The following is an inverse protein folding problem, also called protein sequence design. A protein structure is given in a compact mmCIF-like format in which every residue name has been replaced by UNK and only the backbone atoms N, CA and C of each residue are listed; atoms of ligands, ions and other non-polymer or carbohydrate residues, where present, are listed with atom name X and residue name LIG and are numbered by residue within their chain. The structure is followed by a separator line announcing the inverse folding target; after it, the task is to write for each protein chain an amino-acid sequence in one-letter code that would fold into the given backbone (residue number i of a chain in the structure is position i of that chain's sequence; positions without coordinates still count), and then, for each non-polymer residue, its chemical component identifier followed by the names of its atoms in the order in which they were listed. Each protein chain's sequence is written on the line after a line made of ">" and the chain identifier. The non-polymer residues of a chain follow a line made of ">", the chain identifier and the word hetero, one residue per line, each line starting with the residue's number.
data_IF_358353321496
#
_entry.id   IF_358353321496
#
_cell.length_a   1.000
_cell.length_b   1.000
_cell.length_c   1.000
_cell.angle_alpha   90.00
_cell.angle_beta   90.00
_cell.angle_gamma   90.00
#
_symmetry.space_group_name_H-M   'P 1'
#
loop_
_entity.id
_entity.type
_entity.pdbx_description
1 polymer ?
#
# COMPACT_ATOMS: atom_id res chain seq x y z
N UNK A 1 -6.30 2.49 -0.19
CA UNK A 1 -6.74 2.15 -1.72
C UNK A 1 -5.92 2.82 -2.38
N UNK A 2 -5.26 2.49 -3.29
CA UNK A 2 -4.63 3.30 -4.74
C UNK A 2 -5.54 4.11 -5.33
N UNK A 3 -4.74 5.26 -5.77
CA UNK A 3 -6.05 6.23 -5.93
C UNK A 3 -4.88 7.84 -6.49
N UNK A 4 -5.48 8.66 -7.76
CA UNK A 4 -5.11 9.67 -7.89
C UNK A 4 -4.62 10.87 -6.71
N UNK A 5 -3.36 11.85 -6.82
CA UNK A 5 -3.45 12.36 -5.87
C UNK A 5 -4.35 13.71 -5.22
N UNK A 6 -4.18 13.70 -4.46
CA UNK A 6 -5.20 15.16 -3.68
C UNK A 6 -5.60 15.75 -5.27
N UNK A 7 -6.84 16.42 -5.16
CA UNK A 7 -7.09 17.46 -6.04
C UNK A 7 -6.80 17.04 -7.64
N UNK A 8 -6.38 16.02 -7.66
CA UNK A 8 -5.92 15.63 -9.06
C UNK A 8 -7.43 14.57 -9.80
N UNK A 9 -7.83 14.94 -10.76
CA UNK A 9 -9.17 14.40 -11.33
C UNK A 9 -9.31 12.79 -11.28
N UNK A 10 -9.52 11.61 -10.91
CA UNK A 10 -9.72 10.34 -11.36
C UNK A 10 -9.87 10.49 -12.91
N UNK A 11 -11.03 11.01 -13.44
CA UNK A 11 -11.83 10.81 -14.50
C UNK A 11 -10.91 11.51 -15.50
N UNK A 12 -10.10 12.29 -15.09
CA UNK A 12 -8.76 12.99 -16.14
C UNK A 12 -8.13 12.18 -16.59
N UNK A 13 -7.56 11.94 -15.59
CA UNK A 13 -6.15 10.65 -15.52
C UNK A 13 -6.24 9.54 -16.16
N UNK A 14 -5.45 9.02 -16.56
CA UNK A 14 -5.26 7.72 -17.59
C UNK A 14 -5.12 6.78 -16.24
N UNK A 15 -5.77 5.37 -16.16
CA UNK A 15 -5.36 4.34 -15.68
C UNK A 15 -4.97 3.35 -16.20
N UNK A 16 -4.91 3.33 -17.32
CA UNK A 16 -4.61 2.47 -18.40
C UNK A 16 -3.02 1.32 -17.67
N UNK A 17 -3.04 0.54 -18.01
CA UNK A 17 -1.46 -0.15 -17.15
C UNK A 17 -0.45 -0.08 -18.76
N UNK A 18 -0.69 0.22 -20.25
CA UNK A 18 -0.18 0.22 -21.05
C UNK A 18 -0.43 0.76 -22.23
N UNK A 19 0.25 1.95 -22.65
CA UNK A 19 0.20 2.30 -23.65
C UNK A 19 1.17 3.13 -24.88
N UNK A 20 2.01 3.69 -25.75
CA UNK A 20 2.83 3.92 -26.63
C UNK A 20 3.67 5.24 -25.66
N UNK A 21 2.91 5.88 -25.08
CA UNK A 21 3.40 6.59 -24.20
C UNK A 21 3.17 6.49 -22.86
N UNK A 22 4.46 6.70 -22.00
CA UNK A 22 4.33 6.30 -20.24
C UNK A 22 3.49 7.72 -19.80
N UNK A 23 3.03 8.63 -20.18
CA UNK A 23 2.03 9.87 -19.97
C UNK A 23 1.09 9.46 -20.09
N UNK A 24 0.41 8.11 -20.86
CA UNK A 24 -0.72 7.70 -20.97
C UNK A 24 -0.88 6.84 -20.29
N UNK A 25 0.15 6.30 -19.29
CA UNK A 25 -0.44 5.07 -18.06
C UNK A 25 -0.34 5.46 -16.82
N UNK A 26 -1.07 4.98 -16.08
CA UNK A 26 -1.33 5.21 -14.77
C UNK A 26 0.19 5.27 -14.12
N UNK A 27 0.91 4.77 -14.08
CA UNK A 27 2.36 4.72 -13.49
C UNK A 27 2.71 6.38 -12.56
N UNK A 28 2.88 7.29 -13.64
CA UNK A 28 3.66 8.26 -12.82
C UNK A 28 2.57 9.04 -12.06
N UNK A 29 1.09 8.70 -12.42
CA UNK A 29 0.69 8.99 -11.22
C UNK A 29 -0.06 8.66 -10.39
N UNK A 30 -0.60 7.39 -10.00
CA UNK A 30 -1.33 6.90 -8.95
C UNK A 30 -0.34 7.07 -7.79
N UNK A 31 -0.90 7.40 -6.61
CA UNK A 31 -0.59 7.00 -5.51
C UNK A 31 -1.32 5.60 -4.73
N UNK A 32 0.23 5.08 -4.29
CA UNK A 32 -0.03 3.86 -4.07
C UNK A 32 -1.10 3.76 -2.44
N UNK A 33 -1.65 3.04 -1.85
CA UNK A 33 -2.08 2.68 -0.95
C UNK A 33 -1.58 3.23 0.39
N UNK A 34 -0.29 2.89 0.74
CA UNK A 34 0.80 2.45 1.63
C UNK A 34 1.10 4.41 1.52
N UNK A 35 1.22 5.53 0.35
CA UNK A 35 1.49 6.66 0.58
C UNK A 35 0.23 7.26 1.24
N UNK A 36 -1.42 6.74 0.41
CA UNK A 36 -1.92 7.60 0.93
C UNK A 36 -2.34 7.32 2.36
N UNK A 37 -1.93 6.09 3.15
CA UNK A 37 -2.36 5.85 4.43
C UNK A 37 -1.36 6.65 5.44
N UNK A 38 -0.32 6.72 4.95
CA UNK A 38 0.62 7.74 5.76
C UNK A 38 0.54 9.01 5.72
N UNK A 39 -0.20 9.64 4.36
CA UNK A 39 -0.46 11.20 4.50
C UNK A 39 -1.84 11.25 4.87
N UNK A 40 -2.84 10.68 4.82
CA UNK A 40 -4.06 10.84 5.01
C UNK A 40 -4.33 10.52 6.65
N UNK A 41 -3.85 10.90 7.69
CA UNK A 41 -3.95 10.59 8.98
C UNK A 41 -4.42 11.93 9.82
N UNK A 42 -5.38 11.69 10.55
CA UNK A 42 -5.64 12.41 11.49
C UNK A 42 -4.77 12.62 12.69
N UNK A 43 -4.08 12.38 12.59
CA UNK A 43 -2.76 12.32 13.85
C UNK A 43 -1.58 13.07 13.47
N UNK A 44 -0.45 13.72 14.83
CA UNK A 44 0.35 14.11 14.13
C UNK A 44 1.57 13.43 13.00
N UNK A 45 1.70 12.05 13.66
CA UNK A 45 2.81 10.98 13.31
C UNK A 45 1.93 9.39 13.09
N UNK A 46 2.77 8.77 12.53
CA UNK A 46 2.29 6.80 12.49
C UNK A 46 3.53 6.68 13.14
N UNK A 47 4.23 7.16 14.09
CA UNK A 47 5.51 6.84 14.53
C UNK A 47 5.10 5.60 15.93
N UNK A 48 5.97 4.13 15.78
CA UNK A 48 5.33 3.01 16.53
C UNK A 48 4.52 2.27 15.76
N UNK A 49 3.58 2.78 14.97
CA UNK A 49 2.47 2.29 14.62
C UNK A 49 2.82 0.63 13.67
N UNK A 50 1.36 0.09 13.29
CA UNK A 50 1.90 -1.11 12.18
C UNK A 50 1.12 -1.21 10.74
N UNK A 51 1.63 -0.76 9.77
CA UNK A 51 0.24 -1.12 8.48
C UNK A 51 0.13 -2.37 8.64
N UNK A 52 -1.22 -2.33 7.70
CA UNK A 52 -1.52 -3.57 7.20
C UNK A 52 -2.03 -3.37 6.03
N UNK A 53 -1.42 -4.48 4.57
CA UNK A 53 -1.68 -3.97 3.41
C UNK A 53 -2.09 -5.07 3.00
N UNK A 54 -2.60 -5.13 1.53
CA UNK A 54 -3.05 -5.86 0.66
C UNK A 54 -2.06 -7.13 -0.14
N UNK A 55 -0.87 -6.22 -0.55
CA UNK A 55 0.16 -6.70 -1.24
C UNK A 55 1.60 -6.44 -0.47
N UNK A 56 2.33 -6.93 -0.84
CA UNK A 56 3.93 -6.51 0.20
C UNK A 56 4.26 -4.84 -0.24
N UNK A 57 4.94 -4.16 0.15
CA UNK A 57 5.09 -3.00 -0.37
C UNK A 57 6.02 -2.72 -1.42
N UNK A 58 5.79 -2.03 -2.33
CA UNK A 58 7.28 -1.96 -3.40
C UNK A 58 8.28 -0.94 -2.50
N UNK A 59 9.18 -0.35 -3.47
CA UNK A 59 10.50 -0.04 -2.32
C UNK A 59 10.46 1.72 -2.53
N UNK A 60 9.54 2.01 -3.31
CA UNK A 60 9.50 3.25 -2.98
C UNK A 60 8.33 3.52 -1.51
N UNK A 61 7.40 2.92 -1.45
CA UNK A 61 6.63 2.94 -0.22
C UNK A 61 7.44 1.86 0.95
N UNK A 62 8.29 1.23 0.82
CA UNK A 62 9.13 0.82 1.61
C UNK A 62 10.14 2.40 2.57
N UNK A 63 10.85 3.18 1.63
CA UNK A 63 10.92 4.61 1.94
C UNK A 63 10.22 5.39 2.78
N UNK A 64 8.99 5.09 2.43
CA UNK A 64 7.93 6.09 2.93
C UNK A 64 7.89 5.23 4.44
N UNK A 65 7.35 4.42 4.63
CA UNK A 65 7.23 3.55 5.83
C UNK A 65 8.00 4.05 6.68
N UNK A 66 9.49 3.26 6.33
CA UNK A 66 10.45 3.70 7.21
C UNK A 66 10.45 5.20 7.41
N UNK A 67 10.68 6.12 6.86
CA UNK A 67 11.13 7.79 7.17
C UNK A 67 9.54 7.81 8.13
N UNK A 68 8.36 7.29 7.74
CA UNK A 68 7.10 7.70 8.89
C UNK A 68 6.98 6.99 9.92
N UNK A 69 8.53 6.48 10.71
CA UNK A 69 8.55 5.56 11.46
C UNK A 69 7.68 4.53 12.16
N UNK A 70 7.05 4.14 11.16
CA UNK A 70 6.50 2.63 11.15
C UNK A 70 7.06 1.76 11.89
N UNK A 71 6.90 0.59 12.51
CA UNK A 71 8.19 -0.49 13.19
C UNK A 71 7.52 -2.02 12.68
N UNK A 72 6.47 -2.19 12.03
CA UNK A 72 5.83 -3.51 11.45
C UNK A 72 4.66 -3.66 10.08
N UNK A 73 4.87 -3.80 9.15
CA UNK A 73 4.30 -3.81 7.98
C UNK A 73 3.74 -5.38 8.21
N UNK A 74 2.48 -5.89 7.95
CA UNK A 74 1.64 -6.96 7.86
C UNK A 74 1.40 -7.23 6.44
N UNK A 75 1.35 -7.73 6.00
CA UNK A 75 0.88 -7.94 4.27
C UNK A 75 0.05 -9.52 4.21
N UNK A 76 -0.83 -9.35 2.92
CA UNK A 76 -1.85 -10.41 2.57
C UNK A 76 -1.13 -11.06 1.87
N UNK A 77 -0.44 -10.58 1.01
CA UNK A 77 -0.03 -11.14 -0.34
C UNK A 77 1.68 -11.04 -0.58
N UNK A 78 2.23 -11.92 -1.65
CA UNK A 78 3.63 -11.21 -1.72
C UNK A 78 4.12 -12.27 -2.85
N UNK A 79 3.04 -11.92 -4.19
CA UNK A 79 3.13 -12.51 -5.57
C UNK A 79 4.05 -12.27 -6.11
N UNK A 80 4.75 -10.85 -5.87
CA UNK A 80 6.05 -10.14 -6.71
C UNK A 80 6.80 -10.38 -5.69
N UNK A 81 7.25 -11.43 -5.14
CA UNK A 81 8.49 -11.00 -4.29
C UNK A 81 10.16 -11.15 -5.35
N UNK A 82 9.89 -11.87 -6.25
CA UNK A 82 10.93 -12.67 -7.43
C UNK A 82 11.04 -10.91 -8.12
N UNK A 83 10.34 -9.58 -7.56
CA UNK A 83 10.72 -8.55 -9.06
C UNK A 83 11.84 -7.90 -8.49
N UNK A 84 12.76 -6.87 -8.85
CA UNK A 84 13.85 -6.03 -8.14
C UNK A 84 13.04 -5.22 -6.92
N UNK A 85 11.79 -4.91 -7.51
CA UNK A 85 11.14 -3.75 -6.44
C UNK A 85 10.38 -4.16 -4.79
N UNK A 86 10.78 -5.55 -5.05
CA UNK A 86 10.57 -5.84 -3.72
C UNK A 86 11.56 -6.95 -3.02
N UNK A 87 12.41 -7.24 -3.66
CA UNK A 87 13.33 -7.65 -3.59
C UNK A 87 14.33 -6.25 -2.35
N UNK A 88 14.36 -5.20 -3.07
CA UNK A 88 14.84 -3.83 -2.85
C UNK A 88 14.11 -3.85 -1.55
N UNK A 89 12.65 -3.52 -2.03
CA UNK A 89 11.82 -3.39 -0.53
C UNK A 89 12.40 -3.90 0.93
N UNK A 90 12.16 -5.76 0.62
CA UNK A 90 12.19 -6.17 1.56
C UNK A 90 13.93 -5.85 2.27
N UNK A 91 15.02 -5.42 1.67
CA UNK A 91 16.06 -5.12 2.02
C UNK A 91 15.90 -3.78 2.80
N UNK A 92 15.23 -2.49 2.53
CA UNK A 92 15.25 -2.16 3.14
C UNK A 92 14.55 -1.42 3.95
N UNK A 93 13.74 -2.38 4.42
CA UNK A 93 12.70 -2.66 5.42
C UNK A 93 13.19 -3.62 6.55
N UNK A 94 13.82 -4.41 5.67
CA UNK A 94 15.02 -5.42 7.34
C UNK A 94 16.29 -4.53 7.50
N UNK A 95 16.86 -3.43 6.55
CA UNK A 95 17.81 -3.09 7.46
C UNK A 95 17.32 -1.78 8.15
N UNK A 96 16.32 -1.25 8.11
CA UNK A 96 15.79 0.17 9.38
C UNK A 96 14.92 -1.25 10.10
N UNK A 97 15.03 -2.67 10.49
CA UNK A 97 14.69 -3.01 11.44
C UNK A 97 13.42 -3.28 11.24
N UNK A 98 12.38 -2.91 10.31
CA UNK A 98 10.83 -2.73 10.34
C UNK A 98 10.50 -4.87 10.23
N UNK A 99 9.58 -4.90 11.91
CA UNK A 99 8.83 -6.43 11.85
C UNK A 99 7.76 -6.57 9.92
N UNK A 100 8.57 -7.56 9.36
CA UNK A 100 7.53 -8.09 8.75
C UNK A 100 6.66 -9.58 8.65
N UNK A 101 5.64 -9.15 9.17
CA UNK A 101 4.38 -10.47 9.30
C UNK A 101 3.67 -10.46 8.04
N UNK A 102 3.47 -11.79 7.34
CA UNK A 102 2.62 -12.44 5.90
C UNK A 102 1.31 -12.58 7.02
N UNK A 103 0.08 -12.19 7.07
CA UNK A 103 -0.85 -12.83 7.37
C UNK A 103 -1.44 -13.75 6.88
N UNK A 104 -2.01 -14.73 8.16
CA UNK A 104 -2.72 -15.86 7.68
C UNK A 104 -4.01 -15.88 8.29
N UNK A 105 -5.01 -16.16 7.61
CA UNK A 105 -6.62 -17.13 7.61
C UNK A 105 -7.29 -18.08 7.17
N UNK A 106 -7.58 -18.63 8.34
CA UNK A 106 -8.64 -19.78 7.90
C UNK A 106 -10.17 -19.26 6.90
N UNK A 107 -10.45 -18.07 7.30
CA UNK A 107 -11.80 -17.17 6.55
C UNK A 107 -11.06 -16.89 5.09
N UNK A 108 -12.19 -17.58 4.48
CA UNK A 108 -11.56 -17.29 2.54
C UNK A 108 -12.49 -15.52 2.26
N UNK A 109 -13.42 -15.48 3.19
CA UNK A 109 -14.94 -14.79 2.95
C UNK A 109 -14.70 -13.68 4.03
N UNK A 110 -15.30 -12.78 4.54
CA UNK A 110 -15.83 -11.67 5.11
C UNK A 110 -17.06 -11.24 5.62
N UNK A 111 -18.21 -11.50 5.27
CA UNK A 111 -19.68 -10.80 4.81
C UNK A 111 -20.29 -9.60 5.65
N UNK A 112 -20.20 -8.87 5.36
CA UNK A 112 -20.26 -7.46 5.98
C UNK A 112 -22.07 -7.60 5.35
N UNK A 113 -23.07 -7.91 6.63
CA UNK A 113 -24.39 -7.77 6.47
C UNK A 113 -25.11 -7.05 6.68
N UNK A 114 -25.42 -5.54 6.16
CA UNK A 114 -26.12 -4.12 6.78
C UNK A 114 -27.44 -5.02 7.37
N UNK A 115 -28.26 -5.68 6.48
CA UNK A 115 -29.66 -5.91 6.64
C UNK A 115 -29.70 -6.88 8.61
N UNK A 116 -28.65 -6.99 8.62
CA UNK A 116 -28.94 -7.12 10.48
C UNK A 116 -28.61 -6.29 11.34
N UNK A 117 -28.27 -4.96 11.14
CA UNK A 117 -28.79 -3.84 11.93
C UNK A 117 -29.82 -3.17 12.01
N UNK A 118 -30.75 -3.91 11.32
CA UNK A 118 -32.43 -3.01 11.30
C UNK A 118 -33.46 -3.72 12.09
N UNK A 119 -33.15 -4.75 12.72
CA UNK A 119 -33.59 -5.87 13.33
C UNK A 119 -33.27 -5.26 15.07
#
# INVERSE_FOLDING_TARGET
>A
MPSMPTDCNDDELPWNRTADNILDTKYPYVCHAEMNAILNKNSSDVKKCTIFVGLFPCNECAKLIIQSGITRVVYMSDKYQDKPEFIASRRLLTMAGIKLEQFTTNNTQIVIDLTKLNH
#
